data_IF_127135389327
#
_entry.id   IF_127135389327
#
_cell.length_a   1.000
_cell.length_b   1.000
_cell.length_c   1.000
_cell.angle_alpha   90.00
_cell.angle_beta   90.00
_cell.angle_gamma   90.00
#
_symmetry.space_group_name_H-M   'P 1'
#
loop_
_entity.id
_entity.type
_entity.pdbx_description
1 polymer ?
#
# COMPACT_ATOMS: atom_id res chain seq x y z
N UNK A 1 7.92 6.69 16.56
CA UNK A 1 8.61 7.21 15.34
C UNK A 1 7.71 6.36 14.68
N UNK A 2 7.03 6.94 13.41
CA UNK A 2 5.68 6.27 12.21
C UNK A 2 7.24 5.27 11.28
N UNK A 3 7.44 4.25 10.80
CA UNK A 3 7.99 3.73 9.24
C UNK A 3 7.69 4.78 8.20
N UNK A 4 8.26 5.28 7.47
CA UNK A 4 7.87 5.88 6.72
C UNK A 4 8.74 5.55 5.45
N UNK A 5 8.77 5.52 4.41
CA UNK A 5 8.84 4.73 2.83
C UNK A 5 9.01 5.79 2.13
N UNK A 6 9.88 6.36 1.43
CA UNK A 6 10.10 7.46 0.09
C UNK A 6 9.97 6.72 -1.23
N UNK A 7 9.03 6.89 -2.46
CA UNK A 7 8.43 6.15 -3.35
C UNK A 7 9.43 7.03 -4.30
N UNK A 8 10.13 6.80 -5.51
CA UNK A 8 10.66 6.63 -6.27
C UNK A 8 9.91 6.73 -7.71
N UNK A 9 9.02 7.21 -8.07
CA UNK A 9 8.11 7.15 -9.39
C UNK A 9 8.61 7.54 -10.42
N UNK A 10 7.88 7.32 -11.59
CA UNK A 10 7.65 8.47 -12.82
C UNK A 10 5.99 9.02 -13.15
N UNK A 11 6.26 10.26 -13.37
CA UNK A 11 4.82 10.86 -13.46
C UNK A 11 4.74 10.27 -15.07
N UNK A 12 3.21 9.95 -15.41
CA UNK A 12 2.68 9.30 -16.36
C UNK A 12 2.58 10.26 -17.56
N UNK A 13 2.94 11.70 -17.48
CA UNK A 13 2.92 12.61 -18.59
C UNK A 13 4.23 12.68 -19.38
N UNK A 14 5.07 13.08 -18.82
CA UNK A 14 6.65 13.82 -19.06
C UNK A 14 8.11 12.70 -18.46
N UNK A 15 7.15 11.49 -17.58
CA UNK A 15 8.28 10.86 -17.23
C UNK A 15 9.06 11.52 -16.31
N UNK A 16 8.84 12.14 -15.95
CA UNK A 16 9.90 12.96 -15.13
C UNK A 16 9.59 11.93 -13.28
N UNK A 17 10.53 12.15 -12.50
CA UNK A 17 10.94 11.29 -11.45
C UNK A 17 10.11 12.66 -10.20
N UNK A 18 9.24 11.60 -9.58
CA UNK A 18 8.34 11.77 -7.99
C UNK A 18 8.57 11.02 -7.23
N UNK A 19 8.76 12.12 -6.20
CA UNK A 19 8.89 11.42 -5.11
C UNK A 19 7.95 11.38 -4.14
N UNK A 20 7.21 10.50 -3.79
CA UNK A 20 6.09 10.28 -2.63
C UNK A 20 6.00 10.01 -0.82
N UNK A 21 5.65 10.25 -0.54
CA UNK A 21 5.78 10.10 1.15
C UNK A 21 4.55 8.90 1.31
N UNK A 22 4.99 7.35 2.07
CA UNK A 22 4.40 7.06 1.98
C UNK A 22 3.16 7.16 3.14
N UNK A 23 3.56 7.80 3.93
CA UNK A 23 2.92 8.34 5.27
C UNK A 23 1.55 9.06 4.62
N UNK A 24 1.55 9.62 3.66
CA UNK A 24 0.98 10.57 2.73
C UNK A 24 -0.12 10.26 1.94
N UNK A 25 0.19 9.06 1.19
CA UNK A 25 -0.61 8.27 0.50
C UNK A 25 -1.47 7.76 1.35
N UNK A 26 -2.84 7.81 1.06
CA UNK A 26 -4.08 6.90 0.61
C UNK A 26 -4.60 5.95 0.35
N UNK A 27 -4.49 5.87 -0.95
CA UNK A 27 -4.89 4.84 -1.77
C UNK A 27 -4.18 5.12 -3.37
N UNK A 28 -4.08 4.14 -3.87
CA UNK A 28 -3.32 3.65 -5.18
C UNK A 28 -4.11 2.68 -5.94
N UNK A 29 -4.26 3.07 -6.90
CA UNK A 29 -5.25 2.16 -7.75
C UNK A 29 -5.05 2.63 -9.19
N UNK A 30 -5.95 1.92 -10.22
CA UNK A 30 -5.79 1.69 -12.17
C UNK A 30 -6.97 2.68 -12.11
N UNK A 31 -6.83 3.81 -12.96
CA UNK A 31 -7.62 4.44 -13.30
C UNK A 31 -8.27 3.60 -14.11
N UNK A 32 -10.07 3.98 -14.08
CA UNK A 32 -10.61 2.84 -14.87
C UNK A 32 -10.94 3.38 -16.17
N UNK A 33 -10.88 4.63 -16.86
CA UNK A 33 -11.54 5.27 -17.71
C UNK A 33 -10.36 5.62 -18.84
N UNK A 34 -8.92 5.16 -17.95
CA UNK A 34 -7.72 5.38 -18.52
C UNK A 34 -7.71 4.72 -19.91
N UNK A 35 -7.16 4.58 -21.20
CA UNK A 35 -7.20 3.55 -22.25
C UNK A 35 -5.90 2.74 -21.61
N UNK A 36 -4.86 3.23 -21.22
CA UNK A 36 -4.00 2.81 -20.64
C UNK A 36 -3.31 2.43 -19.29
N UNK A 37 -4.78 2.51 -18.47
CA UNK A 37 -4.88 1.95 -17.35
C UNK A 37 -4.10 2.20 -16.71
N UNK A 38 -3.75 4.06 -16.64
CA UNK A 38 -2.44 4.00 -15.45
C UNK A 38 -3.03 4.20 -14.20
N UNK A 39 -2.06 4.02 -13.20
CA UNK A 39 -1.72 4.25 -12.06
C UNK A 39 -2.08 5.31 -11.37
N UNK A 40 -2.99 6.03 -10.57
CA UNK A 40 -3.26 6.66 -9.71
C UNK A 40 -2.95 7.04 -8.30
N UNK A 41 -2.08 8.03 -7.62
CA UNK A 41 -2.01 8.26 -6.36
C UNK A 41 -2.47 8.72 -5.59
N UNK A 42 -3.56 8.97 -4.69
CA UNK A 42 -4.81 10.16 -3.48
C UNK A 42 -3.41 10.30 -2.82
N UNK A 43 -3.69 11.62 -2.22
CA UNK A 43 -2.74 12.00 -1.04
C UNK A 43 -3.64 12.37 -0.22
N UNK A 44 -3.29 12.46 0.74
CA UNK A 44 -3.96 13.32 2.09
C UNK A 44 -3.83 14.36 2.33
N UNK A 45 -3.03 14.92 2.49
CA UNK A 45 -2.67 16.87 2.76
C UNK A 45 -2.76 17.64 1.93
N UNK A 46 -3.08 17.37 0.59
CA UNK A 46 -3.59 18.06 -0.55
C UNK A 46 -4.54 17.68 -1.52
N UNK A 47 -4.97 16.29 -0.96
CA UNK A 47 -6.29 16.31 -1.33
C UNK A 47 -6.20 15.68 -3.45
N UNK A 48 -5.14 15.75 -3.53
CA UNK A 48 -4.83 15.80 -5.53
C UNK A 48 -4.70 14.09 -5.42
N UNK A 49 -4.90 13.64 -7.11
CA UNK A 49 -4.57 12.47 -7.38
C UNK A 49 -3.20 12.72 -8.55
N UNK A 50 -2.32 12.07 -8.41
CA UNK A 50 -1.43 11.87 -9.77
C UNK A 50 -0.75 10.85 -10.00
N UNK A 51 -0.80 10.18 -11.55
CA UNK A 51 -0.66 9.57 -12.20
C UNK A 51 0.76 9.14 -12.47
N UNK A 52 1.27 7.62 -12.51
CA UNK A 52 2.42 7.29 -12.58
C UNK A 52 2.69 6.00 -13.56
N UNK A 53 3.98 6.09 -13.43
CA UNK A 53 4.01 4.90 -14.67
C UNK A 53 4.36 3.50 -14.01
N UNK A 54 4.49 3.46 -12.84
CA UNK A 54 4.49 1.97 -12.17
C UNK A 54 3.39 1.19 -11.89
N UNK A 55 3.22 0.04 -11.88
CA UNK A 55 1.82 -0.43 -11.42
C UNK A 55 1.93 -0.86 -10.22
N UNK A 56 0.28 -0.92 -9.76
CA UNK A 56 -0.02 -0.96 -8.35
C UNK A 56 1.15 -1.66 -7.73
N UNK A 57 1.22 -3.18 -8.36
CA UNK A 57 1.54 -4.61 -8.21
C UNK A 57 3.24 -3.84 -7.69
N UNK A 58 3.72 -3.50 -8.73
CA UNK A 58 5.22 -2.70 -8.55
C UNK A 58 5.41 -1.93 -7.59
N UNK A 59 4.49 -1.20 -7.16
CA UNK A 59 4.73 -0.02 -6.08
C UNK A 59 4.35 -1.11 -4.74
N UNK A 60 3.32 -1.94 -4.47
CA UNK A 60 3.20 -2.73 -3.22
C UNK A 60 4.09 -3.26 -2.84
N UNK A 61 5.23 -4.08 -3.82
CA UNK A 61 6.53 -4.32 -2.92
C UNK A 61 6.96 -3.82 -2.07
N UNK A 62 7.28 -2.31 -2.60
CA UNK A 62 7.82 -1.11 -1.41
C UNK A 62 6.87 -1.19 -0.23
N UNK A 63 5.53 -1.03 -0.47
CA UNK A 63 4.74 -0.41 0.45
C UNK A 63 4.12 -2.03 1.51
N UNK A 64 4.61 -3.27 1.09
CA UNK A 64 3.69 -4.20 2.05
C UNK A 64 4.16 -4.56 3.74
N UNK A 65 5.07 -4.10 3.68
CA UNK A 65 5.55 -3.32 5.09
C UNK A 65 5.51 -2.43 5.94
N UNK A 66 4.59 -1.08 5.36
CA UNK A 66 4.84 0.01 5.58
C UNK A 66 2.75 0.50 5.51
N UNK A 67 2.05 -0.50 6.04
CA UNK A 67 0.79 -0.37 6.43
C UNK A 67 -0.24 -0.55 5.62
N UNK A 68 0.22 -1.47 4.04
CA UNK A 68 -0.79 -1.08 3.10
C UNK A 68 -1.81 -2.51 2.77
N UNK A 69 -2.70 -2.56 2.08
CA UNK A 69 -3.27 -3.34 2.28
C UNK A 69 -3.60 -3.95 0.60
N UNK A 70 -3.47 -4.59 -0.12
CA UNK A 70 -3.71 -5.37 -1.55
C UNK A 70 -5.18 -5.71 -1.44
N UNK A 71 -6.12 -5.65 -2.35
CA UNK A 71 -6.88 -6.01 -2.67
C UNK A 71 -7.67 -5.20 -3.84
N UNK A 72 -8.72 -6.00 -4.27
CA UNK A 72 -8.93 -5.98 -6.11
C UNK A 72 -10.38 -5.29 -6.12
N UNK A 73 -10.34 -4.39 -6.89
CA UNK A 73 -11.57 -3.79 -7.31
C UNK A 73 -12.78 -4.49 -8.26
N UNK A 74 -14.02 -4.53 -7.87
CA UNK A 74 -15.26 -5.00 -7.94
C UNK A 74 -15.50 -5.73 -9.39
N UNK A 75 -15.30 -4.29 -10.05
CA UNK A 75 -15.86 -3.93 -11.44
C UNK A 75 -14.99 -4.36 -12.67
N UNK A 76 -13.46 -4.81 -12.12
CA UNK A 76 -12.37 -5.15 -13.28
C UNK A 76 -11.63 -6.12 -12.45
N UNK A 77 -11.81 -6.40 -11.39
CA UNK A 77 -10.52 -7.28 -10.64
C UNK A 77 -9.33 -6.70 -10.92
N UNK A 78 -9.08 -5.20 -10.95
CA UNK A 78 -7.54 -4.77 -10.93
C UNK A 78 -7.09 -4.25 -9.56
N UNK A 79 -5.95 -4.33 -9.48
CA UNK A 79 -5.66 -4.63 -8.08
C UNK A 79 -5.64 -2.67 -7.50
N UNK A 80 -6.32 -2.80 -6.16
CA UNK A 80 -5.83 -1.30 -5.78
C UNK A 80 -5.30 -2.08 -3.85
N UNK A 81 -4.99 -0.51 -3.93
CA UNK A 81 -3.97 -0.28 -2.43
C UNK A 81 -4.78 0.52 -1.67
N UNK A 82 -4.48 0.62 -0.25
CA UNK A 82 -5.18 1.29 0.84
C UNK A 82 -3.93 0.94 1.46
N UNK A 83 -3.90 2.60 2.62
CA UNK A 83 -3.08 2.79 3.35
C UNK A 83 -3.77 2.47 4.53
N UNK A 84 -3.68 1.48 5.86
CA UNK A 84 -4.58 1.54 6.70
C UNK A 84 -4.75 2.50 8.09
N UNK A 85 -3.37 3.52 7.63
CA UNK A 85 -3.40 4.77 8.79
C UNK A 85 -5.02 5.57 8.48
N UNK A 86 -5.60 5.44 7.30
CA UNK A 86 -6.63 6.30 6.55
C UNK A 86 -7.72 5.35 6.09
N UNK A 87 -7.63 4.21 7.03
CA UNK A 87 -8.85 3.45 6.88
C UNK A 87 -9.79 3.78 8.22
N UNK A 88 -11.11 3.88 7.37
CA UNK A 88 -12.54 4.28 8.17
C UNK A 88 -13.16 3.56 8.84
N UNK A 89 -13.72 2.55 7.61
CA UNK A 89 -15.06 1.08 8.30
C UNK A 89 -15.08 0.65 6.73
N UNK A 90 -15.26 -0.47 7.12
CA UNK A 90 -15.45 -1.59 5.67
C UNK A 90 -17.04 -2.38 6.39
N UNK A 91 -17.94 -2.40 5.24
CA UNK A 91 -19.15 -2.88 5.18
C UNK A 91 -19.59 -3.35 4.06
N UNK A 92 -21.01 -4.44 4.05
CA UNK A 92 -21.63 -4.76 3.10
C UNK A 92 -22.43 -3.41 2.90
N UNK A 93 -22.70 -3.22 1.46
CA UNK A 93 -24.16 -2.49 0.96
C UNK A 93 -25.64 -3.52 0.83
N UNK A 94 -26.89 -2.36 0.17
CA UNK A 94 -27.61 -3.09 0.52
C UNK A 94 -27.61 -4.23 -1.19
N UNK A 95 -26.94 -4.23 -2.45
CA UNK A 95 -26.53 -5.32 -3.05
C UNK A 95 -25.37 -6.55 -2.34
N UNK A 96 -24.76 -6.12 -1.47
CA UNK A 96 -24.11 -7.46 -1.06
C UNK A 96 -22.92 -7.05 -1.30
N UNK A 97 -22.28 -6.08 -1.47
CA UNK A 97 -20.99 -5.69 -2.31
C UNK A 97 -19.86 -4.97 -1.35
N UNK A 98 -19.00 -5.81 -1.10
CA UNK A 98 -17.96 -5.03 0.19
C UNK A 98 -17.66 -3.29 -0.12
N UNK A 99 -17.84 -2.43 0.88
CA UNK A 99 -16.97 -1.60 0.50
C UNK A 99 -16.27 -0.88 1.60
N UNK A 100 -15.15 -0.36 1.03
CA UNK A 100 -14.05 0.07 2.17
C UNK A 100 -14.10 1.99 2.06
N UNK A 101 -14.50 2.17 3.05
CA UNK A 101 -14.48 3.79 3.17
C UNK A 101 -12.97 4.19 3.78
N UNK A 102 -12.44 5.59 3.27
CA UNK A 102 -11.27 5.72 3.45
C UNK A 102 -11.55 7.58 3.72
N UNK A 103 -10.29 7.88 4.27
CA UNK A 103 -10.25 9.11 4.69
C UNK A 103 -10.26 10.12 2.78
N UNK A 104 -10.89 11.47 3.49
CA UNK A 104 -11.08 12.06 2.00
C UNK A 104 -12.11 11.66 1.07
N UNK A 105 -13.58 11.48 1.45
CA UNK A 105 -14.85 10.70 1.02
C UNK A 105 -14.48 9.43 0.14
N UNK A 106 -13.13 8.67 -0.17
CA UNK A 106 -12.84 8.21 -0.89
C UNK A 106 -13.43 6.43 -0.09
N UNK A 107 -14.49 6.04 -1.83
CA UNK A 107 -14.90 4.55 -1.31
C UNK A 107 -14.62 3.63 -2.31
N UNK A 108 -13.97 2.26 -1.69
CA UNK A 108 -13.82 1.09 -2.63
C UNK A 108 -14.81 0.13 -2.78
N UNK A 109 -14.94 -0.23 -4.09
CA UNK A 109 -15.75 -1.13 -4.23
C UNK A 109 -14.94 -2.39 -4.79
N UNK A 110 -14.93 -3.75 -3.58
CA UNK A 110 -14.06 -4.56 -3.45
C UNK A 110 -14.68 -5.75 -4.03
N UNK A 111 -14.04 -7.14 -4.41
CA UNK A 111 -14.32 -8.57 -4.08
C UNK A 111 -14.31 -9.12 -2.90
N UNK A 112 -13.04 -9.09 -2.34
CA UNK A 112 -13.18 -9.17 -0.99
C UNK A 112 -14.13 -9.15 0.08
N UNK A 113 -14.27 -10.04 1.00
CA UNK A 113 -15.35 -9.62 1.65
C UNK A 113 -14.73 -9.03 3.07
N UNK A 114 -15.76 -8.64 3.99
CA UNK A 114 -15.44 -7.73 4.93
C UNK A 114 -14.39 -8.52 6.05
N UNK A 115 -14.79 -9.90 6.24
CA UNK A 115 -13.84 -10.55 6.83
C UNK A 115 -12.41 -10.41 6.06
N UNK A 116 -12.03 -10.79 5.02
CA UNK A 116 -11.03 -10.82 4.09
C UNK A 116 -10.39 -9.84 4.53
N UNK A 117 -11.07 -8.31 4.15
CA UNK A 117 -10.30 -7.23 4.43
C UNK A 117 -9.87 -7.01 5.85
N UNK A 118 -10.78 -7.34 6.74
CA UNK A 118 -10.18 -7.08 8.23
C UNK A 118 -9.05 -7.87 8.45
N UNK A 119 -8.55 -9.47 7.88
CA UNK A 119 -7.50 -9.93 8.04
C UNK A 119 -6.30 -9.84 7.27
N UNK A 120 -6.87 -9.24 6.57
CA UNK A 120 -5.51 -8.24 5.54
C UNK A 120 -5.25 -7.26 6.13
N UNK A 121 -6.36 -6.80 6.71
CA UNK A 121 -5.36 -4.92 7.70
C UNK A 121 -4.85 -5.48 8.48
N UNK A 122 -5.10 -6.77 9.54
CA UNK A 122 -4.09 -7.45 11.24
C UNK A 122 -2.93 -7.72 10.03
N UNK A 123 -2.77 -8.40 9.26
CA UNK A 123 -1.81 -9.02 8.57
C UNK A 123 -0.66 -7.56 8.09
N UNK A 124 -1.47 -6.54 7.25
CA UNK A 124 -0.52 -5.37 7.03
C UNK A 124 -0.23 -4.88 8.18
N UNK A 125 -0.65 -4.96 9.36
CA UNK A 125 -0.32 -4.73 11.02
C UNK A 125 0.73 -5.04 11.43
N UNK A 126 1.05 -6.28 11.23
CA UNK A 126 1.36 -7.11 11.87
C UNK A 126 2.78 -7.18 10.88
N UNK A 127 2.72 -6.80 9.82
CA UNK A 127 4.05 -6.55 8.75
C UNK A 127 4.53 -5.36 9.14
N UNK A 128 4.05 -4.22 9.42
CA UNK A 128 4.60 -3.15 9.74
C UNK A 128 5.63 -3.21 11.00
N UNK A 129 4.47 -3.72 11.95
CA UNK A 129 5.69 -3.68 13.56
C UNK A 129 6.63 -4.63 13.49
N UNK A 130 6.20 -5.69 12.56
CA UNK A 130 7.21 -6.97 12.71
C UNK A 130 8.74 -6.84 12.20
N UNK A 131 8.85 -5.45 11.18
CA UNK A 131 10.16 -5.92 10.15
C UNK A 131 11.13 -4.74 10.47
N UNK A 132 11.07 -3.85 11.92
CA UNK A 132 11.54 -3.38 13.30
C UNK A 132 12.13 -4.20 13.88
N UNK A 133 11.24 -5.61 14.07
CA UNK A 133 12.06 -6.45 14.84
C UNK A 133 12.76 -7.26 14.29
N UNK A 134 12.75 -7.76 13.20
CA UNK A 134 13.33 -8.60 12.12
C UNK A 134 14.72 -8.20 11.67
N UNK A 135 14.40 -6.65 11.39
CA UNK A 135 15.70 -6.13 10.97
C UNK A 135 17.07 -5.90 12.13
N UNK A 136 16.74 -5.91 13.16
CA UNK A 136 17.04 -6.12 14.65
C UNK A 136 18.03 -7.59 14.60
N UNK A 137 16.86 -8.71 14.22
CA UNK A 137 17.34 -10.03 14.10
C UNK A 137 18.20 -10.15 13.19
N UNK A 138 17.97 -10.12 12.07
CA UNK A 138 18.80 -9.79 10.85
C UNK A 138 20.05 -9.17 10.67
N UNK A 139 20.00 -8.47 11.62
CA UNK A 139 21.74 -7.16 12.49
C UNK A 139 22.25 -8.07 12.76
N UNK A 140 21.97 -8.64 14.28
CA UNK A 140 22.47 -9.80 15.46
C UNK A 140 23.14 -11.16 14.19
N UNK A 141 22.30 -11.54 13.81
CA UNK A 141 22.44 -12.64 12.79
C UNK A 141 24.10 -12.50 11.87
N UNK A 142 23.91 -11.22 11.21
CA UNK A 142 25.31 -11.00 10.38
C UNK A 142 26.35 -11.15 11.42
N UNK A 143 26.32 -10.21 12.65
CA UNK A 143 27.32 -10.24 13.43
C UNK A 143 28.01 -11.40 14.05
N UNK A 144 27.30 -12.56 14.49
CA UNK A 144 26.95 -13.64 14.93
C UNK A 144 28.27 -14.56 13.47
N UNK A 145 27.53 -14.16 12.53
CA UNK A 145 28.73 -14.88 11.57
C UNK A 145 29.35 -14.38 11.40
N UNK A 146 29.59 -13.17 11.44
CA UNK A 146 31.08 -12.52 10.89
C UNK A 146 32.28 -13.19 12.06
N UNK A 147 32.19 -13.17 13.13
CA UNK A 147 32.24 -13.64 14.46
C UNK A 147 33.07 -14.94 14.63
N UNK A 148 32.27 -16.03 13.91
CA UNK A 148 32.70 -17.29 13.44
C UNK A 148 33.78 -17.68 12.75
N UNK A 149 33.55 -16.43 11.57
CA UNK A 149 34.90 -16.37 10.51
C UNK A 149 35.82 -16.22 10.84
N UNK A 150 36.10 -15.02 11.91
CA UNK A 150 36.93 -14.83 12.02
C UNK A 150 37.80 -15.47 13.54
N UNK A 151 37.34 -16.31 13.74
CA UNK A 151 37.56 -17.87 15.01
C UNK A 151 38.48 -19.02 14.18
N UNK A 152 38.27 -18.40 12.57
CA UNK A 152 39.00 -20.01 11.95
C UNK A 152 39.86 -19.24 11.53
#
# INVERSE_FOLDING_TARGET
MKKVKFLKLHRADDNSVLIANSKEIIYINTDPESEDKKTTIATYSDDEERAVNETPDKIYVHLESYGFVRCHRKSDNSVELFNIDYFIVCSTDEDGDTIVYLSNSIEMCVNETPERIYNAIIQAQTLYNREDVENTVVKKKTQQNANKDQKQ
#
